data_IF_128610174085
#
_entry.id   IF_128610174085
#
_cell.length_a   1.000
_cell.length_b   1.000
_cell.length_c   1.000
_cell.angle_alpha   90.00
_cell.angle_beta   90.00
_cell.angle_gamma   90.00
#
_symmetry.space_group_name_H-M   'P 1'
#
loop_
_entity.id
_entity.type
_entity.pdbx_description
1 polymer ?
#
# COMPACT_ATOMS: atom_id res chain seq x y z
N UNK A 1 49.81 50.63 -55.32
CA UNK A 1 48.52 50.37 -56.14
C UNK A 1 47.53 49.07 -55.80
N UNK A 2 46.32 49.50 -55.16
CA UNK A 2 45.45 48.92 -54.68
C UNK A 2 45.42 47.69 -53.50
N UNK A 3 45.13 47.94 -52.14
CA UNK A 3 43.56 47.43 -51.63
C UNK A 3 43.44 46.52 -51.12
N UNK A 4 43.07 45.65 -50.11
CA UNK A 4 42.05 45.73 -49.50
C UNK A 4 42.45 45.70 -47.94
N UNK A 5 40.98 46.28 -47.16
CA UNK A 5 40.36 46.06 -45.70
C UNK A 5 40.76 44.77 -44.37
N UNK A 6 40.24 44.93 -43.93
CA UNK A 6 39.83 44.04 -42.98
C UNK A 6 39.81 44.19 -41.22
N UNK A 7 39.16 45.20 -40.92
CA UNK A 7 38.43 44.38 -39.04
C UNK A 7 38.64 43.17 -38.34
N UNK A 8 39.09 43.24 -37.69
CA UNK A 8 38.43 42.38 -36.36
C UNK A 8 38.48 42.61 -35.01
N UNK A 9 36.81 43.17 -34.85
CA UNK A 9 36.64 42.82 -33.14
C UNK A 9 36.74 41.14 -32.93
N UNK A 10 37.23 41.73 -31.34
CA UNK A 10 37.35 40.11 -30.71
C UNK A 10 35.96 39.93 -29.62
N UNK A 11 35.25 39.25 -30.43
CA UNK A 11 33.90 38.91 -29.56
C UNK A 11 34.33 38.09 -28.33
N UNK A 12 34.10 38.30 -27.14
CA UNK A 12 34.27 37.48 -25.99
C UNK A 12 33.15 36.71 -26.06
N UNK A 13 33.33 35.58 -25.89
CA UNK A 13 32.07 34.60 -26.06
C UNK A 13 31.72 34.41 -24.40
N UNK A 14 31.45 34.93 -23.78
CA UNK A 14 30.70 34.25 -21.81
C UNK A 14 30.13 32.96 -22.75
N UNK A 15 30.16 31.92 -22.40
CA UNK A 15 29.44 30.58 -22.28
C UNK A 15 28.85 30.28 -20.89
N UNK A 16 27.85 30.57 -20.42
CA UNK A 16 26.86 30.09 -19.61
C UNK A 16 26.73 29.06 -19.50
N UNK A 17 27.51 28.30 -19.23
CA UNK A 17 27.29 26.40 -18.84
C UNK A 17 25.96 26.08 -17.78
N UNK A 18 24.52 26.27 -18.15
CA UNK A 18 22.76 26.06 -17.53
C UNK A 18 23.33 24.62 -17.23
N UNK A 19 24.30 24.40 -15.67
CA UNK A 19 23.92 22.95 -15.14
C UNK A 19 22.71 22.31 -14.84
N UNK A 20 22.25 21.62 -15.59
CA UNK A 20 21.31 21.13 -15.61
C UNK A 20 21.05 20.19 -14.26
N UNK A 21 20.97 20.30 -13.12
CA UNK A 21 20.87 19.49 -12.11
C UNK A 21 19.45 18.61 -12.02
N UNK A 22 19.61 17.55 -13.29
CA UNK A 22 18.94 16.32 -12.77
C UNK A 22 18.80 15.54 -11.41
N UNK A 23 18.27 16.03 -10.65
CA UNK A 23 17.97 15.57 -8.82
C UNK A 23 17.19 14.28 -9.72
N UNK A 24 17.46 13.05 -9.70
CA UNK A 24 17.20 11.71 -9.32
C UNK A 24 16.16 11.63 -8.47
N UNK A 25 14.62 12.07 -9.06
CA UNK A 25 13.72 11.31 -8.05
C UNK A 25 13.82 9.95 -7.61
N UNK A 26 14.92 9.71 -6.34
CA UNK A 26 14.49 8.20 -6.05
C UNK A 26 13.38 7.90 -5.80
N UNK A 27 12.54 7.43 -7.08
CA UNK A 27 11.24 6.97 -6.12
C UNK A 27 11.55 5.40 -5.62
N UNK A 28 11.70 5.39 -4.36
CA UNK A 28 11.69 4.31 -3.32
C UNK A 28 10.99 3.34 -4.24
N UNK A 29 10.93 2.25 -5.09
CA UNK A 29 9.67 1.98 -5.17
C UNK A 29 9.74 0.33 -3.87
N UNK A 30 8.23 0.72 -3.25
CA UNK A 30 8.00 -0.74 -2.76
C UNK A 30 8.18 -1.71 -3.08
N UNK A 31 9.27 -2.12 -2.17
CA UNK A 31 9.85 -3.50 -2.53
C UNK A 31 9.08 -4.55 -2.07
N UNK A 32 8.18 -5.06 -2.66
CA UNK A 32 7.18 -6.39 -2.77
C UNK A 32 7.89 -7.45 -1.88
N UNK A 33 8.04 -7.76 -0.51
CA UNK A 33 8.44 -8.93 -0.07
C UNK A 33 8.15 -9.57 -0.20
N UNK A 34 8.84 -10.99 -0.21
CA UNK A 34 8.13 -12.86 -0.06
C UNK A 34 8.21 -13.41 1.42
N UNK A 35 7.68 -13.41 1.87
CA UNK A 35 7.03 -13.97 3.04
C UNK A 35 7.43 -16.09 2.32
N UNK A 36 8.25 -16.61 2.86
CA UNK A 36 8.45 -18.33 2.65
C UNK A 36 7.68 -18.81 4.00
N UNK A 37 6.59 -20.01 3.59
CA UNK A 37 6.40 -20.62 4.65
C UNK A 37 6.81 -22.23 3.98
N UNK A 38 7.45 -23.09 5.10
CA UNK A 38 8.01 -24.19 4.87
C UNK A 38 6.30 -24.94 5.09
N UNK A 39 6.28 -26.10 4.20
CA UNK A 39 5.70 -26.81 4.37
C UNK A 39 6.16 -28.46 4.76
N UNK A 40 5.53 -28.89 5.80
CA UNK A 40 6.55 -30.13 6.04
C UNK A 40 5.86 -30.76 7.58
N UNK A 41 5.94 -31.91 7.77
CA UNK A 41 5.15 -32.92 9.03
C UNK A 41 4.01 -32.39 9.41
N UNK A 42 3.44 -32.22 8.29
CA UNK A 42 1.74 -32.03 8.12
C UNK A 42 1.45 -30.86 8.69
N UNK A 43 2.25 -29.67 8.39
CA UNK A 43 1.80 -28.26 8.92
C UNK A 43 2.95 -27.58 8.15
N UNK A 44 1.88 -26.49 7.87
CA UNK A 44 2.56 -24.83 7.01
C UNK A 44 3.72 -24.29 8.50
N UNK A 45 4.31 -23.36 8.09
CA UNK A 45 4.90 -22.98 9.08
C UNK A 45 5.57 -21.56 8.57
N UNK A 46 5.44 -20.65 8.63
CA UNK A 46 4.83 -19.90 10.46
C UNK A 46 3.48 -19.99 9.69
N UNK A 47 2.62 -20.48 10.85
CA UNK A 47 1.49 -19.96 10.53
C UNK A 47 1.23 -19.12 12.38
N UNK A 48 -0.14 -17.98 11.96
CA UNK A 48 0.35 -17.14 10.98
C UNK A 48 1.42 -17.03 10.21
N UNK A 49 0.64 -16.98 8.52
CA UNK A 49 1.38 -16.05 7.78
C UNK A 49 1.50 -14.89 7.54
N UNK A 50 1.96 -13.51 8.53
CA UNK A 50 1.53 -12.00 8.42
C UNK A 50 2.37 -11.23 7.49
N UNK A 51 1.96 -10.80 6.35
CA UNK A 51 2.52 -9.81 5.38
C UNK A 51 1.62 -8.61 5.32
N UNK A 52 2.23 -8.16 4.26
CA UNK A 52 1.08 -6.85 3.81
C UNK A 52 0.78 -6.62 2.44
N UNK A 53 -0.36 -5.89 2.24
CA UNK A 53 -1.02 -5.59 0.73
C UNK A 53 0.14 -5.45 -0.18
N UNK A 54 0.14 -6.48 -1.06
CA UNK A 54 1.33 -6.58 -2.58
C UNK A 54 2.27 -7.46 -2.04
N UNK A 55 2.28 -8.24 -0.91
CA UNK A 55 3.25 -8.92 -0.74
C UNK A 55 3.19 -10.02 -1.71
N UNK A 56 3.87 -11.35 -1.60
CA UNK A 56 4.31 -12.74 -1.92
C UNK A 56 4.45 -13.69 -0.80
N UNK A 57 3.25 -14.84 -1.04
CA UNK A 57 3.63 -15.76 -0.16
C UNK A 57 4.28 -16.74 -0.64
N UNK A 58 5.57 -17.26 -0.85
CA UNK A 58 5.95 -18.67 -1.25
C UNK A 58 6.10 -19.37 -0.51
N UNK A 59 5.33 -21.06 -0.59
CA UNK A 59 5.50 -22.19 -0.16
C UNK A 59 6.36 -23.10 -0.48
N UNK A 60 7.22 -23.33 0.25
CA UNK A 60 8.64 -24.86 -0.30
C UNK A 60 8.12 -26.16 0.77
N UNK A 61 7.66 -26.96 -0.35
CA UNK A 61 7.85 -28.12 0.23
C UNK A 61 9.05 -29.02 0.26
N UNK A 62 9.36 -29.86 1.64
CA UNK A 62 10.59 -29.96 1.46
C UNK A 62 10.72 -32.09 1.39
N UNK A 63 9.05 -32.40 1.07
CA UNK A 63 8.78 -33.64 0.99
C UNK A 63 7.66 -34.25 1.91
N UNK A 64 7.09 -35.10 1.37
CA UNK A 64 5.54 -35.64 2.18
C UNK A 64 4.77 -35.38 0.63
N UNK A 65 3.90 -35.61 0.56
CA UNK A 65 2.67 -35.71 -0.14
C UNK A 65 1.56 -34.64 0.07
N UNK A 66 2.23 -33.11 -0.57
CA UNK A 66 1.68 -32.02 0.30
C UNK A 66 1.15 -31.38 -1.29
N UNK A 67 0.04 -30.51 -0.71
CA UNK A 67 -0.49 -29.17 -1.29
C UNK A 67 -0.42 -27.96 -0.79
N UNK A 68 -1.01 -26.75 -1.32
CA UNK A 68 -1.43 -25.85 -0.62
C UNK A 68 -2.91 -25.16 -1.40
N UNK A 69 -4.12 -25.49 -0.79
CA UNK A 69 -5.54 -25.53 -1.40
C UNK A 69 -6.13 -23.68 -0.39
N UNK A 70 -6.68 -23.28 -1.31
CA UNK A 70 -7.14 -21.83 -0.07
C UNK A 70 -8.46 -22.50 -0.16
N UNK A 71 -8.91 -21.97 0.78
CA UNK A 71 -10.28 -22.45 1.24
C UNK A 71 -11.35 -22.44 0.62
N UNK A 72 -11.28 -20.96 -0.68
CA UNK A 72 -12.34 -20.18 -0.87
C UNK A 72 -12.05 -20.69 -2.47
N UNK A 73 -10.93 -21.25 -2.97
CA UNK A 73 -10.81 -21.87 -4.11
C UNK A 73 -9.89 -20.84 -5.04
N UNK A 74 -9.58 -20.00 -4.57
CA UNK A 74 -8.96 -18.57 -5.05
C UNK A 74 -7.76 -18.73 -5.38
N UNK A 75 -6.32 -19.73 -4.92
CA UNK A 75 -5.42 -21.09 -5.58
C UNK A 75 -5.09 -22.15 -5.30
N UNK A 76 -4.20 -22.81 -5.67
CA UNK A 76 -4.16 -23.77 -5.74
C UNK A 76 -2.38 -24.60 -5.91
N UNK A 77 -1.52 -25.19 -5.25
CA UNK A 77 -0.20 -24.67 -5.34
C UNK A 77 0.27 -25.85 -4.67
N UNK A 78 1.23 -26.75 -5.97
CA UNK A 78 2.24 -27.66 -5.96
C UNK A 78 2.64 -28.15 -7.38
N UNK A 79 4.42 -27.88 -7.22
CA UNK A 79 5.01 -28.10 -8.24
C UNK A 79 5.21 -26.16 -8.71
N UNK A 80 4.70 -24.93 -8.74
CA UNK A 80 4.10 -24.55 -9.30
C UNK A 80 2.66 -23.86 -8.56
N UNK A 81 1.59 -23.30 -9.06
CA UNK A 81 0.41 -22.96 -9.04
C UNK A 81 -0.40 -23.38 -10.09
N UNK A 82 -1.86 -24.31 -10.04
CA UNK A 82 -2.71 -24.17 -11.27
C UNK A 82 -2.90 -23.10 -12.64
N UNK A 83 -2.12 -22.08 -12.12
CA UNK A 83 -1.95 -21.25 -13.52
C UNK A 83 -0.95 -20.38 -13.46
N UNK A 84 0.34 -20.90 -12.88
CA UNK A 84 1.42 -20.01 -13.19
C UNK A 84 2.53 -21.35 -13.13
N UNK A 85 2.07 -22.62 -14.02
CA UNK A 85 3.61 -23.73 -14.16
C UNK A 85 3.46 -25.12 -13.07
N UNK A 86 2.52 -25.10 -12.42
CA UNK A 86 2.40 -26.18 -11.59
C UNK A 86 0.82 -26.75 -11.90
N UNK A 87 0.28 -27.94 -11.39
CA UNK A 87 -0.84 -28.22 -11.98
C UNK A 87 -1.98 -28.54 -10.15
N UNK A 88 -1.47 -27.53 -8.82
CA UNK A 88 -2.04 -27.61 -7.88
C UNK A 88 -2.41 -29.25 -7.22
N UNK A 89 -1.77 -29.83 -7.74
CA UNK A 89 -2.48 -31.32 -7.35
C UNK A 89 -1.07 -32.36 -6.23
N UNK A 90 -1.46 -32.80 -5.16
CA UNK A 90 -0.68 -33.39 -4.02
C UNK A 90 0.53 -34.11 -4.79
N UNK A 91 1.81 -33.65 -4.02
CA UNK A 91 3.41 -34.18 -4.57
C UNK A 91 3.97 -34.30 -3.54
N UNK A 92 4.74 -35.79 -3.98
CA UNK A 92 5.66 -35.98 -2.65
C UNK A 92 6.91 -35.56 -3.23
N UNK A 93 6.95 -35.04 -4.38
CA UNK A 93 8.58 -34.07 -4.65
C UNK A 93 8.43 -33.06 -3.88
N UNK A 94 9.78 -32.29 -3.91
CA UNK A 94 10.05 -31.59 -3.50
C UNK A 94 9.18 -29.79 -4.65
N UNK A 95 9.21 -29.07 -4.11
CA UNK A 95 8.20 -27.91 -4.94
C UNK A 95 8.18 -26.42 -4.16
N UNK A 96 8.29 -25.80 -5.24
CA UNK A 96 7.64 -24.67 -4.40
C UNK A 96 6.36 -24.05 -5.32
N UNK A 97 5.93 -22.87 -5.07
CA UNK A 97 4.43 -22.34 -5.34
C UNK A 97 4.29 -20.71 -4.91
N UNK A 98 4.29 -20.21 -5.20
CA UNK A 98 4.24 -18.12 -4.86
C UNK A 98 2.40 -18.12 -5.27
N UNK A 99 1.81 -17.00 -4.69
CA UNK A 99 0.87 -16.46 -4.58
C UNK A 99 1.05 -14.79 -3.86
N UNK A 100 0.47 -13.79 -4.81
CA UNK A 100 0.71 -12.49 -4.68
C UNK A 100 -0.69 -12.52 -3.73
N UNK A 101 -0.54 -11.71 -2.40
CA UNK A 101 -1.89 -11.11 -1.61
C UNK A 101 -1.66 -9.46 -1.81
N UNK A 102 -2.55 -9.06 -3.07
CA UNK A 102 -2.61 -7.43 -3.08
C UNK A 102 -4.22 -6.60 -2.25
N UNK A 103 -5.14 -7.73 -1.32
CA UNK A 103 -5.87 -6.85 -0.84
C UNK A 103 -5.93 -7.53 0.80
N UNK A 104 -6.09 -6.55 1.91
CA UNK A 104 -6.28 -7.01 3.20
C UNK A 104 -7.40 -7.95 3.56
N UNK A 105 -6.92 -8.84 4.57
CA UNK A 105 -7.98 -9.59 4.85
C UNK A 105 -7.03 -11.20 5.00
N UNK A 106 -7.61 -12.01 5.98
CA UNK A 106 -7.45 -13.10 6.40
C UNK A 106 -7.62 -14.42 5.13
N UNK A 107 -6.84 -15.11 4.62
CA UNK A 107 -6.65 -16.13 3.63
C UNK A 107 -6.19 -17.73 4.43
N UNK A 108 -7.99 -17.96 4.10
CA UNK A 108 -7.32 -19.83 4.88
C UNK A 108 -6.76 -20.28 3.67
N UNK A 109 -6.00 -21.49 4.27
CA UNK A 109 -6.00 -22.21 3.29
C UNK A 109 -5.29 -23.80 3.88
N UNK A 110 -5.71 -24.98 3.08
CA UNK A 110 -5.34 -26.56 3.64
C UNK A 110 -4.59 -27.35 2.15
N UNK A 111 -3.81 -27.98 2.99
CA UNK A 111 -3.61 -29.46 2.02
C UNK A 111 -4.44 -30.37 2.02
N UNK A 112 -4.95 -30.43 0.64
CA UNK A 112 -6.03 -31.36 0.32
C UNK A 112 -6.26 -32.95 0.90
N UNK A 113 -5.23 -33.57 1.25
CA UNK A 113 -4.51 -34.98 1.95
C UNK A 113 -5.17 -34.72 3.12
N UNK A 114 -4.50 -33.98 4.01
CA UNK A 114 -4.02 -33.87 5.36
C UNK A 114 -4.76 -32.91 5.91
N UNK A 115 -5.57 -31.60 5.56
CA UNK A 115 -6.35 -30.74 5.92
C UNK A 115 -7.85 -31.26 5.30
N UNK A 116 -8.40 -29.64 5.74
CA UNK A 116 -10.15 -29.65 5.46
C UNK A 116 -10.06 -27.90 5.56
N UNK A 117 -11.68 -27.52 4.75
CA UNK A 117 -11.31 -26.21 4.70
C UNK A 117 -12.09 -26.00 6.56
N UNK A 118 -11.92 -24.64 7.00
CA UNK A 118 -12.23 -24.21 7.95
C UNK A 118 -11.11 -24.51 9.43
N UNK A 119 -9.90 -24.70 8.84
CA UNK A 119 -8.95 -25.14 9.62
C UNK A 119 -8.67 -26.51 10.44
N UNK A 120 -9.38 -27.04 9.56
CA UNK A 120 -9.21 -28.87 9.39
C UNK A 120 -7.97 -29.69 9.54
N UNK A 121 -6.90 -30.08 10.48
CA UNK A 121 -6.07 -30.88 10.22
C UNK A 121 -4.61 -30.06 9.80
N UNK A 122 -3.94 -30.45 8.46
CA UNK A 122 -3.06 -29.24 7.42
C UNK A 122 -3.19 -28.47 7.12
N UNK A 123 -3.55 -27.27 8.45
CA UNK A 123 -4.40 -25.93 7.66
C UNK A 123 -3.51 -24.44 8.07
N UNK A 124 -3.16 -23.86 7.54
CA UNK A 124 -2.82 -22.29 8.20
C UNK A 124 -3.59 -21.21 7.39
N UNK A 125 -3.01 -20.05 7.61
CA UNK A 125 -3.74 -18.74 6.98
C UNK A 125 -2.67 -17.50 7.08
N UNK A 126 -3.20 -16.88 6.00
CA UNK A 126 -2.52 -15.82 5.67
C UNK A 126 -2.87 -14.72 6.08
N UNK A 127 -2.36 -13.65 7.03
CA UNK A 127 -2.97 -12.37 7.67
C UNK A 127 -2.37 -11.47 6.62
N UNK A 128 -3.28 -10.67 6.10
CA UNK A 128 -2.37 -9.50 4.68
C UNK A 128 -2.98 -8.21 5.57
N UNK A 129 -2.27 -7.32 6.03
CA UNK A 129 -2.20 -6.09 6.54
C UNK A 129 -2.25 -5.11 5.84
N UNK A 130 -2.91 -4.13 5.99
CA UNK A 130 -3.18 -2.59 4.98
C UNK A 130 -1.86 -1.85 4.82
N UNK A 131 -1.66 -1.10 3.85
CA UNK A 131 -0.28 -0.46 3.99
C UNK A 131 -0.74 1.28 4.31
N UNK A 132 -1.76 2.04 4.31
CA UNK A 132 -2.13 2.95 4.86
C UNK A 132 -3.15 2.61 6.28
N UNK A 133 -2.70 3.42 7.10
CA UNK A 133 -3.57 3.69 8.75
C UNK A 133 -3.58 5.36 9.04
N UNK A 134 -5.12 5.13 9.37
CA UNK A 134 -5.38 6.19 10.14
C UNK A 134 -4.34 6.33 11.64
N UNK A 135 -3.37 7.45 11.60
CA UNK A 135 -2.63 7.73 12.73
C UNK A 135 -2.94 8.90 13.73
N UNK A 136 -3.60 9.92 13.27
CA UNK A 136 -4.39 10.94 13.68
C UNK A 136 -5.26 11.49 13.31
N UNK A 137 -6.32 11.82 14.25
CA UNK A 137 -7.56 12.35 14.02
C UNK A 137 -7.68 13.23 15.25
N UNK A 138 -7.88 15.42 14.66
CA UNK A 138 -7.91 16.06 15.45
C UNK A 138 -8.96 17.00 14.93
N UNK A 139 -9.85 16.91 15.87
CA UNK A 139 -11.39 17.76 15.15
C UNK A 139 -11.49 18.21 16.90
N UNK A 140 -12.18 19.92 16.42
CA UNK A 140 -12.91 20.29 17.58
C UNK A 140 -12.23 20.65 18.61
N UNK A 141 -11.48 21.65 18.13
CA UNK A 141 -10.28 22.46 19.06
C UNK A 141 -11.18 23.57 19.78
N UNK A 142 -10.87 24.07 20.83
CA UNK A 142 -11.19 25.02 21.74
C UNK A 142 -10.91 26.37 21.09
N UNK A 143 -12.25 27.31 20.63
CA UNK A 143 -11.55 28.47 20.11
C UNK A 143 -11.92 28.48 18.39
N UNK A 144 -11.66 28.75 17.46
CA UNK A 144 -11.46 28.74 15.94
C UNK A 144 -10.98 27.43 15.20
N UNK A 145 -11.72 26.59 14.95
CA UNK A 145 -11.24 25.62 14.16
C UNK A 145 -10.37 25.32 12.76
N UNK A 146 -8.93 25.99 13.31
CA UNK A 146 -8.11 26.33 12.62
C UNK A 146 -7.25 25.19 12.36
N UNK A 147 -6.83 24.11 13.18
CA UNK A 147 -5.99 23.11 12.99
C UNK A 147 -6.67 21.67 12.78
N UNK A 148 -7.82 21.62 12.50
CA UNK A 148 -8.24 20.24 12.35
C UNK A 148 -7.40 19.09 11.11
N UNK A 149 -7.13 18.29 11.14
CA UNK A 149 -6.53 17.55 10.40
C UNK A 149 -6.95 16.21 11.12
N UNK A 150 -6.94 14.91 9.76
CA UNK A 150 -6.48 13.78 9.93
C UNK A 150 -5.10 13.39 8.93
N UNK A 151 -4.10 12.67 9.60
CA UNK A 151 -2.73 12.16 9.45
C UNK A 151 -3.13 10.44 9.25
N UNK A 152 -2.35 10.25 8.03
CA UNK A 152 -2.38 8.99 7.51
C UNK A 152 -0.55 8.96 7.47
N UNK A 153 -0.55 7.28 7.79
CA UNK A 153 0.64 6.51 7.77
C UNK A 153 0.97 5.30 6.94
N UNK A 154 2.14 5.30 6.35
CA UNK A 154 2.28 3.84 5.70
C UNK A 154 3.90 4.08 5.55
N UNK A 155 4.22 2.92 4.37
CA UNK A 155 5.15 2.67 3.54
C UNK A 155 5.83 3.92 3.29
N UNK A 156 6.61 4.77 2.98
CA UNK A 156 6.66 6.11 1.94
C UNK A 156 6.64 5.46 0.31
N UNK A 157 6.19 6.81 -0.46
CA UNK A 157 5.56 6.00 -1.73
C UNK A 157 3.94 5.70 -1.98
N UNK A 158 3.88 4.57 -1.00
CA UNK A 158 2.18 4.23 -0.82
C UNK A 158 1.63 5.04 -1.78
N UNK A 159 1.44 4.43 -2.99
CA UNK A 159 0.17 4.87 -3.69
C UNK A 159 -1.28 5.12 -2.91
N UNK A 160 -2.22 6.71 -2.84
CA UNK A 160 -3.67 6.31 -2.28
C UNK A 160 -4.15 6.80 -3.53
N UNK A 161 -4.12 6.17 -4.48
CA UNK A 161 -5.10 6.06 -5.65
C UNK A 161 -6.58 4.78 -5.09
N UNK A 162 -7.53 4.90 -5.70
CA UNK A 162 -8.45 4.55 -5.21
C UNK A 162 -9.25 4.12 -3.82
N UNK A 163 -8.22 5.29 -2.91
CA UNK A 163 -8.97 5.15 -1.71
C UNK A 163 -9.27 7.01 -1.60
N UNK A 164 -10.46 7.05 -0.23
CA UNK A 164 -11.40 7.75 0.31
C UNK A 164 -11.56 8.37 1.39
N UNK A 165 -10.83 9.47 1.89
CA UNK A 165 -11.54 9.67 3.14
C UNK A 165 -12.93 10.19 3.60
N UNK A 166 -13.82 9.55 4.26
CA UNK A 166 -15.44 9.73 4.15
C UNK A 166 -15.58 9.92 6.14
N UNK A 167 -15.94 11.06 6.00
CA UNK A 167 -16.51 11.35 7.15
C UNK A 167 -18.13 11.02 7.10
N UNK A 168 -18.61 10.86 8.35
CA UNK A 168 -19.50 10.24 8.63
C UNK A 168 -20.47 10.95 9.55
N UNK A 169 -21.30 12.08 9.50
CA UNK A 169 -22.04 12.37 10.56
C UNK A 169 -23.22 12.90 10.09
N UNK A 170 -24.38 13.82 10.76
CA UNK A 170 -25.16 13.91 10.36
C UNK A 170 -26.13 15.40 9.46
N UNK A 171 -27.34 14.82 9.29
CA UNK A 171 -27.97 15.98 8.52
C UNK A 171 -28.43 17.48 9.24
N UNK A 172 -29.31 18.16 8.90
CA UNK A 172 -29.87 19.77 9.75
C UNK A 172 -31.81 18.85 9.90
N UNK A 173 -31.97 17.61 9.58
CA UNK A 173 -32.72 16.51 10.18
C UNK A 173 -32.47 15.72 10.91
N UNK A 174 -31.28 15.81 11.39
CA UNK A 174 -31.01 14.53 13.21
C UNK A 174 -30.91 13.11 12.46
N UNK A 175 -30.72 13.03 10.64
CA UNK A 175 -30.68 11.43 10.56
C UNK A 175 -29.05 11.83 10.42
N UNK A 176 -28.36 10.24 11.41
CA UNK A 176 -26.79 10.27 11.44
C UNK A 176 -27.08 9.37 9.93
N UNK A 177 -25.59 9.10 9.85
CA UNK A 177 -25.06 8.04 8.79
C UNK A 177 -25.07 8.73 7.26
N UNK A 178 -24.86 10.07 7.06
CA UNK A 178 -25.19 10.90 5.95
C UNK A 178 -23.29 11.10 5.74
N UNK A 179 -22.98 11.02 4.63
CA UNK A 179 -21.46 11.28 3.80
C UNK A 179 -21.52 12.85 4.38
N UNK A 180 -20.64 13.26 4.88
CA UNK A 180 -20.48 14.66 5.18
C UNK A 180 -19.46 15.32 4.10
N UNK A 181 -18.08 14.49 4.08
CA UNK A 181 -17.26 14.82 3.42
C UNK A 181 -17.00 13.67 2.29
N UNK A 182 -16.58 13.46 1.28
CA UNK A 182 -15.65 11.85 1.04
C UNK A 182 -14.48 13.33 -0.01
N UNK A 183 -13.23 12.91 0.47
CA UNK A 183 -12.07 13.57 0.40
C UNK A 183 -11.13 12.35 -1.21
N UNK A 184 -10.92 13.00 -1.84
CA UNK A 184 -10.60 11.67 -2.85
C UNK A 184 -9.16 11.89 -3.01
N UNK A 185 -8.28 11.17 -2.61
CA UNK A 185 -6.62 11.17 -3.03
C UNK A 185 -5.99 10.41 -3.71
N UNK A 186 -6.64 10.33 -4.88
CA UNK A 186 -6.31 10.36 -6.00
C UNK A 186 -4.92 11.01 -6.71
N UNK A 187 -3.53 10.41 -6.59
CA UNK A 187 -2.77 11.37 -7.15
C UNK A 187 -1.43 11.53 -6.08
N UNK A 188 -2.23 11.01 -5.20
CA UNK A 188 -1.86 11.24 -3.52
C UNK A 188 -0.58 9.91 -3.24
N UNK A 189 0.08 10.18 -2.80
CA UNK A 189 1.61 9.10 -2.06
C UNK A 189 1.82 9.40 -0.46
N UNK A 190 1.83 8.17 0.20
CA UNK A 190 2.41 8.46 1.74
C UNK A 190 3.93 9.48 1.22
N UNK A 191 4.45 10.58 1.93
CA UNK A 191 5.44 11.06 1.57
C UNK A 191 6.82 10.27 2.22
N UNK A 192 7.80 10.64 2.11
CA UNK A 192 9.19 9.80 2.46
C UNK A 192 9.21 9.62 3.87
N UNK A 193 8.51 10.60 4.69
CA UNK A 193 8.74 10.41 6.29
C UNK A 193 7.67 9.60 6.74
N UNK A 194 6.75 9.29 5.92
CA UNK A 194 5.52 7.85 6.34
C UNK A 194 4.72 8.71 6.77
N UNK A 195 4.27 9.40 6.61
CA UNK A 195 3.13 10.98 7.49
C UNK A 195 2.59 11.22 6.13
N UNK A 196 1.13 11.12 6.14
CA UNK A 196 0.49 12.14 5.27
C UNK A 196 -0.68 13.07 5.72
N UNK A 197 -0.43 14.20 5.96
CA UNK A 197 -1.57 15.26 6.75
C UNK A 197 -2.80 15.67 6.14
N UNK A 198 -3.89 15.45 6.11
CA UNK A 198 -4.66 16.17 5.14
C UNK A 198 -5.50 16.99 6.51
N UNK A 199 -5.09 18.63 6.12
CA UNK A 199 -5.46 19.79 6.55
C UNK A 199 -6.26 20.79 5.78
N UNK A 200 -7.04 21.17 7.03
CA UNK A 200 -7.58 22.75 5.76
C UNK A 200 -6.80 23.86 5.76
N UNK A 201 -7.35 24.52 4.89
CA UNK A 201 -6.43 25.72 4.81
C UNK A 201 -6.08 26.95 5.55
N UNK A 202 -6.19 26.78 6.76
CA UNK A 202 -6.59 27.46 7.97
C UNK A 202 -5.42 26.87 9.20
N UNK A 203 -4.85 25.48 8.36
CA UNK A 203 -3.65 24.42 9.47
C UNK A 203 -2.55 25.32 9.68
N UNK A 204 -1.94 25.43 10.84
CA UNK A 204 -0.63 26.33 11.07
C UNK A 204 0.38 25.49 11.99
N UNK A 205 0.01 23.84 12.67
CA UNK A 205 0.81 23.44 13.63
C UNK A 205 2.21 22.88 12.47
N UNK A 206 1.66 22.55 11.25
CA UNK A 206 2.79 21.89 10.57
C UNK A 206 2.24 22.51 8.62
N UNK A 207 3.27 21.59 8.17
CA UNK A 207 2.91 21.89 6.47
C UNK A 207 1.64 20.52 6.18
N UNK A 208 0.72 20.99 5.61
CA UNK A 208 -0.23 19.64 5.30
C UNK A 208 0.42 19.02 3.98
N UNK A 209 0.41 17.98 3.76
CA UNK A 209 0.98 17.13 2.83
C UNK A 209 -0.25 17.61 1.77
N UNK A 210 -1.71 17.43 1.79
CA UNK A 210 -2.68 17.82 1.31
C UNK A 210 -3.55 18.58 2.04
N UNK A 211 -4.36 19.58 1.32
CA UNK A 211 -5.15 20.44 1.79
C UNK A 211 -6.19 20.85 0.66
N UNK A 212 -7.58 20.35 2.04
CA UNK A 212 -8.85 20.18 1.03
C UNK A 212 -10.05 20.93 2.11
N UNK A 213 -11.28 20.97 1.85
CA UNK A 213 -12.59 20.86 3.28
C UNK A 213 -12.58 19.50 3.59
N UNK A 214 -12.45 19.81 4.92
CA UNK A 214 -12.60 18.67 5.70
C UNK A 214 -13.74 18.11 6.25
N UNK A 215 -14.79 19.08 6.38
CA UNK A 215 -15.81 19.51 7.07
C UNK A 215 -15.90 18.45 8.32
N UNK A 216 -15.11 18.71 9.31
CA UNK A 216 -15.14 17.95 10.75
C UNK A 216 -16.03 19.04 11.27
N UNK A 217 -17.28 18.76 11.80
CA UNK A 217 -18.28 19.21 12.78
C UNK A 217 -18.14 19.66 13.98
N UNK A 218 -18.21 20.69 14.49
CA UNK A 218 -18.18 20.83 16.38
C UNK A 218 -19.33 20.89 16.79
N UNK A 219 -20.35 20.44 15.91
CA UNK A 219 -21.25 19.98 16.88
C UNK A 219 -22.09 18.95 17.35
N UNK A 220 -21.49 17.37 16.49
CA UNK A 220 -22.48 15.92 16.67
C UNK A 220 -21.24 14.90 16.68
N UNK A 221 -21.15 14.03 16.51
CA UNK A 221 -20.10 12.72 16.12
C UNK A 221 -20.09 12.79 14.90
N UNK A 222 -19.11 12.56 14.54
CA UNK A 222 -18.65 12.27 13.12
C UNK A 222 -18.12 10.96 13.06
N UNK A 223 -17.90 9.93 12.62
CA UNK A 223 -17.73 8.98 12.08
C UNK A 223 -16.25 9.19 11.06
N UNK A 224 -15.06 8.50 11.05
CA UNK A 224 -13.87 8.08 10.64
C UNK A 224 -13.55 6.88 9.84
#
# INVERSE_FOLDING_TARGET
>A
MNTLNRTKLLATLVIATLLVMVTSVIVAADSRATANVNVQNLSFNPDPTIIRAGDTVQWDNQGGFHNVEADDGSFRCANGCDDTGGNGAPSSATWSGSVDFNTPGTYLYHCEIHGDIGGVGMSGQIIVLPNVFINEIRIDQAGSDLNEYAELFGPAATSLDGLTYLVIGESSQQNSGIIEAAIDLTGQSIPANGYFIMAESTFTLTTATFTDTLNFENGDNVTH
#
